data_IF_902465002393
#
_entry.id   IF_902465002393
#
_cell.length_a   1.000
_cell.length_b   1.000
_cell.length_c   1.000
_cell.angle_alpha   90.00
_cell.angle_beta   90.00
_cell.angle_gamma   90.00
#
_symmetry.space_group_name_H-M   'P 1'
#
loop_
_entity.id
_entity.type
_entity.pdbx_description
1 polymer ?
#
# COMPACT_ATOMS: atom_id res chain seq x y z
N UNK A 1 8.64 1.41 14.80
CA UNK A 1 7.18 1.52 14.20
C UNK A 1 6.09 0.95 14.17
N UNK A 2 5.14 1.79 14.45
CA UNK A 2 3.58 1.47 14.44
C UNK A 2 3.15 1.49 13.19
N UNK A 3 2.22 0.00 13.17
CA UNK A 3 1.44 0.17 11.69
C UNK A 3 0.01 -0.70 12.23
N UNK A 4 -0.52 0.37 11.78
CA UNK A 4 -2.39 -0.08 12.26
C UNK A 4 -3.08 -0.18 10.95
N UNK A 5 -3.73 -0.91 10.60
CA UNK A 5 -4.42 -1.78 9.71
C UNK A 5 -5.95 -1.97 9.20
N UNK A 6 -6.74 -0.86 9.08
CA UNK A 6 -8.36 -1.64 9.41
C UNK A 6 -8.89 -1.59 8.09
N UNK A 7 -9.30 -2.75 7.59
CA UNK A 7 -10.44 -3.09 6.39
C UNK A 7 -11.39 -4.23 6.96
N UNK A 8 -12.68 -3.58 5.87
CA UNK A 8 -14.24 -3.89 5.82
C UNK A 8 -14.33 -4.14 4.33
N UNK A 9 -15.55 -4.75 4.18
CA UNK A 9 -16.04 -5.02 2.63
C UNK A 9 -15.58 -4.17 1.25
N UNK A 10 -15.90 -2.51 2.35
CA UNK A 10 -15.70 -1.48 1.10
C UNK A 10 -14.45 -0.72 0.68
N UNK A 11 -13.59 -0.64 2.78
CA UNK A 11 -12.75 0.53 2.61
C UNK A 11 -11.78 -0.18 3.46
N UNK A 12 -10.51 0.38 3.02
CA UNK A 12 -8.85 0.02 3.83
C UNK A 12 -8.56 1.33 4.42
N UNK A 13 -8.17 1.00 5.35
CA UNK A 13 -7.90 2.48 6.19
C UNK A 13 -6.27 2.03 6.54
N UNK A 14 -4.99 2.64 5.73
CA UNK A 14 -3.99 2.47 7.29
C UNK A 14 -3.43 3.88 7.66
N UNK A 15 -2.46 3.18 8.55
CA UNK A 15 -1.85 4.62 9.39
C UNK A 15 -0.86 4.15 10.00
N UNK A 16 -0.07 4.28 10.00
CA UNK A 16 1.99 4.32 9.62
C UNK A 16 2.42 5.46 10.58
N UNK A 17 3.23 4.76 12.02
CA UNK A 17 3.82 5.74 12.50
C UNK A 17 5.13 5.50 12.66
N UNK A 18 6.28 6.24 12.53
CA UNK A 18 7.45 5.89 13.22
C UNK A 18 8.68 6.89 13.00
N UNK A 19 9.87 6.58 12.84
CA UNK A 19 11.32 7.52 12.82
C UNK A 19 11.78 7.07 11.24
N UNK A 20 11.93 7.74 10.47
CA UNK A 20 12.55 7.34 9.32
C UNK A 20 14.45 7.40 9.46
N UNK A 21 14.70 7.68 8.23
CA UNK A 21 16.67 7.21 8.26
C UNK A 21 17.13 8.59 8.72
N UNK A 22 16.18 9.49 8.83
CA UNK A 22 17.12 10.90 9.38
C UNK A 22 16.73 11.24 10.77
N UNK A 23 16.56 10.33 11.05
CA UNK A 23 15.96 10.41 13.05
C UNK A 23 14.55 11.00 12.92
N UNK A 24 13.67 11.95 12.02
CA UNK A 24 12.45 12.41 11.92
C UNK A 24 11.11 11.58 12.13
N UNK A 25 10.20 11.87 13.27
CA UNK A 25 9.37 11.20 13.32
C UNK A 25 8.54 11.64 12.12
N UNK A 26 7.64 10.82 11.41
CA UNK A 26 6.90 10.87 10.34
C UNK A 26 5.58 9.85 11.27
N UNK A 27 4.11 10.52 10.23
CA UNK A 27 2.92 9.81 10.44
C UNK A 27 2.12 9.87 8.82
N UNK A 28 1.86 8.53 8.47
CA UNK A 28 1.38 8.39 7.21
C UNK A 28 -0.04 7.63 7.08
N UNK A 29 -0.91 8.36 6.83
CA UNK A 29 -1.72 7.99 6.79
C UNK A 29 -3.16 7.80 5.55
N UNK A 30 -4.23 6.75 5.40
CA UNK A 30 -5.01 6.80 4.01
C UNK A 30 -5.98 6.33 4.02
N UNK A 31 -7.24 6.45 3.64
CA UNK A 31 -8.59 5.73 3.87
C UNK A 31 -9.08 6.06 2.18
N UNK A 32 -9.10 4.15 1.70
CA UNK A 32 -9.55 4.07 -0.02
C UNK A 32 -10.55 3.43 0.10
N UNK A 33 -11.46 3.53 -0.88
CA UNK A 33 -12.57 2.51 -1.47
C UNK A 33 -11.80 1.63 -2.05
N UNK A 34 -12.26 0.00 -2.61
CA UNK A 34 -11.61 -0.85 -3.28
C UNK A 34 -12.19 -0.48 -4.71
N UNK A 35 -12.74 0.91 -5.11
CA UNK A 35 -13.04 0.94 -6.30
C UNK A 35 -12.41 1.83 -7.79
N UNK A 36 -11.08 1.65 -7.77
CA UNK A 36 -9.96 2.51 -8.61
C UNK A 36 -9.35 3.68 -8.38
N UNK A 37 -10.50 4.36 -7.92
CA UNK A 37 -9.85 5.91 -7.73
C UNK A 37 -9.03 6.09 -7.07
N UNK A 38 -8.19 7.48 -6.94
CA UNK A 38 -7.58 7.99 -6.31
C UNK A 38 -7.76 8.81 -4.79
N UNK A 39 -7.36 8.00 -3.81
CA UNK A 39 -7.61 8.94 -2.51
C UNK A 39 -6.15 9.92 -2.00
N UNK A 40 -6.07 10.60 -1.24
CA UNK A 40 -5.47 11.36 -0.92
C UNK A 40 -4.53 10.41 0.43
N UNK A 41 -3.40 10.46 0.06
CA UNK A 41 -1.90 10.07 1.36
C UNK A 41 -1.60 11.29 2.09
N UNK A 42 -1.61 11.53 3.21
CA UNK A 42 -1.34 12.30 4.47
C UNK A 42 0.18 11.89 4.56
N UNK A 43 0.95 12.73 4.79
CA UNK A 43 2.17 12.43 5.28
C UNK A 43 3.66 11.32 4.72
N UNK A 44 2.93 10.86 3.54
CA UNK A 44 4.26 10.40 2.25
C UNK A 44 4.62 11.42 1.69
N UNK A 45 6.24 11.26 1.67
CA UNK A 45 6.85 12.62 0.94
C UNK A 45 7.31 11.65 -0.49
N UNK A 46 7.20 11.26 -0.89
CA UNK A 46 6.91 9.95 -2.16
C UNK A 46 5.79 10.10 -2.76
N UNK A 47 4.96 9.88 -1.98
CA UNK A 47 3.39 10.09 -2.72
C UNK A 47 2.47 10.31 -2.41
N UNK A 48 1.48 11.28 -3.03
CA UNK A 48 0.52 11.88 -2.59
C UNK A 48 -0.98 11.50 -2.92
N UNK A 49 -1.30 10.02 -3.64
CA UNK A 49 -2.69 9.41 -3.74
C UNK A 49 -2.45 7.81 -3.46
N UNK A 50 -3.46 7.16 -3.73
CA UNK A 50 -3.24 5.57 -3.91
C UNK A 50 -4.66 5.47 -4.37
N UNK A 51 -4.67 4.38 -5.47
CA UNK A 51 -5.55 3.52 -5.65
C UNK A 51 -5.95 1.82 -5.17
N UNK A 52 -6.97 1.60 -5.14
CA UNK A 52 -6.87 0.34 -4.40
C UNK A 52 -8.04 -0.59 -5.29
N UNK A 53 -7.59 -1.60 -5.83
CA UNK A 53 -8.67 -2.06 -7.07
C UNK A 53 -8.79 -3.55 -6.07
N UNK A 54 -10.13 -3.93 -5.99
CA UNK A 54 -10.28 -5.62 -5.13
C UNK A 54 -10.56 -6.26 -6.82
N UNK A 55 -9.44 -7.34 -6.95
CA UNK A 55 -9.87 -8.18 -8.28
C UNK A 55 -10.23 -9.49 -7.98
N UNK A 56 -10.25 -9.60 -6.99
CA UNK A 56 -11.20 -11.14 -5.99
C UNK A 56 -11.61 -10.82 -4.37
N UNK A 57 -11.68 -12.06 -3.80
CA UNK A 57 -11.77 -12.00 -2.39
C UNK A 57 -10.48 -11.94 -1.58
N UNK A 58 -9.60 -12.76 -2.99
CA UNK A 58 -8.12 -13.19 -2.47
C UNK A 58 -7.35 -12.10 -2.70
N UNK A 59 -7.56 -11.11 -3.66
CA UNK A 59 -6.62 -10.55 -4.69
C UNK A 59 -6.54 -8.88 -4.66
N UNK A 60 -5.99 -7.72 -4.24
CA UNK A 60 -5.97 -6.48 -4.27
C UNK A 60 -4.73 -5.76 -4.76
N UNK A 61 -5.45 -4.83 -5.13
CA UNK A 61 -3.79 -4.08 -6.32
C UNK A 61 -3.92 -3.19 -5.26
N UNK A 62 -2.84 -2.21 -5.31
CA UNK A 62 -2.72 -0.91 -4.68
C UNK A 62 -1.64 -0.18 -5.77
N UNK A 63 -1.78 0.49 -6.07
CA UNK A 63 -1.44 1.94 -7.05
C UNK A 63 -1.15 3.60 -6.16
N UNK A 64 0.31 3.83 -5.94
CA UNK A 64 0.86 4.98 -5.45
C UNK A 64 0.88 5.90 -6.65
N UNK A 65 0.68 7.02 -6.53
CA UNK A 65 0.89 8.25 -7.62
C UNK A 65 1.66 9.55 -6.81
N UNK A 66 2.44 10.27 -7.74
CA UNK A 66 3.03 11.68 -6.84
C UNK A 66 2.82 12.52 -8.27
N UNK A 67 2.34 13.88 -8.29
CA UNK A 67 1.83 14.94 -9.45
C UNK A 67 1.04 13.58 -10.47
N UNK A 68 0.08 12.73 -9.92
CA UNK A 68 -0.37 12.03 -11.22
C UNK A 68 0.52 10.92 -11.59
N UNK A 69 1.53 11.04 -11.61
CA UNK A 69 2.64 9.87 -11.85
C UNK A 69 2.55 8.69 -11.24
N UNK A 70 2.76 7.28 -11.37
CA UNK A 70 2.60 5.74 -10.80
C UNK A 70 4.24 5.99 -10.04
N UNK A 71 4.37 6.15 -9.13
CA UNK A 71 5.16 5.81 -8.44
C UNK A 71 5.69 4.33 -7.32
N UNK A 72 4.57 3.27 -7.50
CA UNK A 72 4.78 2.56 -7.41
C UNK A 72 3.59 1.32 -7.15
N UNK A 73 3.34 0.39 -7.48
CA UNK A 73 2.23 -0.88 -7.45
C UNK A 73 2.01 -1.51 -6.23
N UNK A 74 1.32 -2.26 -5.93
CA UNK A 74 1.83 -3.47 -4.79
C UNK A 74 0.53 -4.32 -5.39
N UNK A 75 0.45 -5.56 -5.78
CA UNK A 75 -0.30 -6.77 -5.79
C UNK A 75 0.06 -7.43 -4.63
N UNK A 76 -1.52 -7.49 -3.58
CA UNK A 76 -1.42 -8.53 -2.44
C UNK A 76 -2.54 -9.78 -2.67
N UNK A 77 -1.80 -10.73 -2.50
CA UNK A 77 -3.02 -12.34 -2.51
C UNK A 77 -2.34 -12.95 -1.58
N UNK A 78 -3.75 -12.98 -1.06
CA UNK A 78 -3.93 -13.57 0.29
C UNK A 78 -4.37 -15.13 -0.12
N UNK A 79 -3.51 -15.88 0.95
CA UNK A 79 -3.72 -17.50 0.59
C UNK A 79 -5.90 -17.57 0.96
N UNK A 80 -5.84 -19.00 0.43
CA UNK A 80 -7.16 -19.62 0.41
C UNK A 80 -7.55 -19.68 2.36
N UNK A 81 -6.51 -20.19 2.63
CA UNK A 81 -6.56 -20.18 4.30
C UNK A 81 -6.60 -19.10 5.16
N UNK A 82 -6.27 -17.95 4.73
CA UNK A 82 -6.40 -16.62 4.89
C UNK A 82 -5.02 -16.59 6.26
N UNK A 83 -4.17 -17.59 6.03
CA UNK A 83 -2.88 -16.92 6.92
C UNK A 83 -1.81 -17.24 6.74
N UNK A 84 -1.81 -16.91 4.88
CA UNK A 84 -0.70 -15.98 4.22
C UNK A 84 -0.80 -14.98 3.24
N UNK A 85 -0.12 -14.14 2.68
CA UNK A 85 -0.16 -12.99 1.97
C UNK A 85 1.15 -12.84 1.14
N UNK A 86 0.93 -12.80 -0.14
CA UNK A 86 2.16 -12.57 -1.18
C UNK A 86 2.09 -11.52 -1.13
N UNK A 87 3.36 -10.58 -1.51
CA UNK A 87 3.19 -8.99 -1.77
C UNK A 87 3.73 -8.85 -2.80
N UNK A 88 3.48 -8.69 -3.72
CA UNK A 88 4.76 -8.25 -5.11
C UNK A 88 4.37 -6.85 -5.13
N UNK A 89 5.45 -6.32 -5.29
CA UNK A 89 5.68 -4.65 -5.31
C UNK A 89 7.22 -4.57 -6.59
N UNK A 90 6.32 -3.54 -7.81
CA UNK A 90 7.12 -2.67 -8.51
C UNK A 90 6.94 -1.15 -7.91
N UNK A 91 8.17 -1.00 -8.38
CA UNK A 91 8.86 0.74 -7.85
C UNK A 91 9.02 1.07 -8.94
N UNK A 92 8.50 2.77 -9.37
CA UNK A 92 8.77 3.34 -10.23
C UNK A 92 9.79 4.61 -9.83
N UNK A 93 11.16 4.14 -9.50
CA UNK A 93 11.73 5.84 -9.15
C UNK A 93 12.81 6.10 -9.67
N UNK A 94 12.98 7.68 -10.41
CA UNK A 94 14.01 7.95 -10.99
C UNK A 94 14.60 7.62 -12.72
N UNK A 95 13.11 6.86 -13.38
CA UNK A 95 13.32 6.24 -14.55
C UNK A 95 13.98 5.04 -13.99
N UNK A 96 14.41 4.14 -13.29
CA UNK A 96 14.40 3.02 -12.70
C UNK A 96 12.94 2.14 -12.78
N UNK A 97 12.85 0.43 -12.63
CA UNK A 97 11.77 0.03 -12.00
C UNK A 97 12.45 -1.42 -11.51
N UNK A 98 11.99 -1.23 -10.33
CA UNK A 98 12.66 -1.90 -8.98
C UNK A 98 11.25 -2.98 -8.73
N UNK A 99 11.54 -4.19 -8.84
CA UNK A 99 10.14 -5.17 -8.54
C UNK A 99 11.08 -6.15 -7.45
N UNK A 100 10.03 -6.38 -6.57
CA UNK A 100 9.90 -7.21 -4.86
C UNK A 100 9.32 -8.09 -4.92
N UNK A 101 9.20 -8.85 -3.83
CA UNK A 101 8.34 -9.74 -3.56
C UNK A 101 8.67 -10.35 -2.34
N UNK A 102 7.64 -10.10 -1.57
CA UNK A 102 7.31 -10.60 -0.13
C UNK A 102 6.34 -11.63 0.71
N UNK A 103 6.86 -12.39 1.69
CA UNK A 103 5.16 -13.45 2.08
C UNK A 103 5.53 -13.33 3.38
N UNK A 104 4.14 -12.97 3.73
CA UNK A 104 3.85 -12.46 5.03
C UNK A 104 3.16 -14.17 5.62
N UNK A 105 3.29 -14.27 6.87
CA UNK A 105 2.78 -15.24 7.43
C UNK A 105 1.65 -15.07 8.47
N UNK A 106 0.27 -15.30 8.65
CA UNK A 106 -0.43 -14.57 9.62
C UNK A 106 -0.14 -15.38 11.22
N UNK A 107 0.45 -14.73 12.42
CA UNK A 107 0.84 -15.37 13.76
C UNK A 107 -0.39 -15.12 14.26
#
# INVERSE_FOLDING_TARGET
MVVQVQADADTFELNEEGIDDKDQPFKLSYEAKYDGKDYPITGDPHSDSVSLQRVNDHQIKFTTKKAGNVVSKLDVVIAKDGKSATVKSVDYMEGKTQKGTAVYEKQ
#
